data_IF_795315679084
#
_entry.id   IF_795315679084
#
_cell.length_a   1.000
_cell.length_b   1.000
_cell.length_c   1.000
_cell.angle_alpha   90.00
_cell.angle_beta   90.00
_cell.angle_gamma   90.00
#
_symmetry.space_group_name_H-M   'P 1'
#
loop_
_entity.id
_entity.type
_entity.pdbx_description
1 polymer ?
#
# COMPACT_ATOMS: atom_id res chain seq x y z
N UNK A 1 30.30 -16.49 -23.26
CA UNK A 1 29.44 -15.37 -23.98
C UNK A 1 28.27 -14.87 -22.55
N UNK A 2 28.85 -13.45 -22.17
CA UNK A 2 27.91 -13.25 -20.48
C UNK A 2 26.65 -13.69 -20.95
N UNK A 3 26.32 -13.75 -19.54
CA UNK A 3 24.69 -14.02 -19.22
C UNK A 3 23.38 -12.53 -19.80
N UNK A 4 22.72 -12.86 -20.53
CA UNK A 4 22.06 -12.18 -21.21
C UNK A 4 21.47 -11.49 -19.69
N UNK A 5 21.18 -10.34 -19.84
CA UNK A 5 20.09 -9.73 -18.93
C UNK A 5 19.15 -10.37 -18.17
N UNK A 6 18.42 -11.05 -19.34
CA UNK A 6 17.24 -12.08 -18.74
C UNK A 6 17.35 -13.16 -17.49
N UNK A 7 18.65 -13.61 -18.23
CA UNK A 7 19.29 -14.85 -17.00
C UNK A 7 20.08 -14.34 -15.87
N UNK A 8 20.22 -13.30 -15.82
CA UNK A 8 20.28 -12.54 -14.63
C UNK A 8 19.58 -12.23 -13.68
N UNK A 9 18.43 -11.44 -14.58
CA UNK A 9 16.68 -11.18 -13.71
C UNK A 9 15.98 -12.89 -13.14
N UNK A 10 16.12 -13.93 -14.17
CA UNK A 10 15.75 -14.89 -13.03
C UNK A 10 16.74 -15.73 -12.00
N UNK A 11 17.72 -15.35 -12.06
CA UNK A 11 18.29 -15.69 -11.16
C UNK A 11 18.43 -15.11 -9.85
N UNK A 12 18.10 -13.38 -10.07
CA UNK A 12 17.74 -12.81 -8.90
C UNK A 12 16.36 -12.86 -8.50
N UNK A 13 15.80 -13.57 -9.37
CA UNK A 13 14.39 -13.86 -9.13
C UNK A 13 14.20 -15.05 -7.95
N UNK A 14 14.96 -15.98 -8.49
CA UNK A 14 14.90 -17.62 -7.92
C UNK A 14 16.10 -16.84 -6.19
N UNK A 15 16.94 -16.28 -6.81
CA UNK A 15 17.76 -16.21 -4.94
C UNK A 15 16.63 -15.65 -4.24
N UNK A 16 15.59 -14.42 -4.70
CA UNK A 16 14.33 -13.72 -3.81
C UNK A 16 13.55 -14.88 -2.90
N UNK A 17 12.81 -15.68 -3.61
CA UNK A 17 11.77 -17.08 -3.84
C UNK A 17 13.01 -17.74 -2.89
N UNK A 18 14.18 -18.37 -2.53
CA UNK A 18 14.85 -19.17 -2.15
C UNK A 18 14.70 -18.60 -0.37
N UNK A 19 14.78 -17.26 -0.59
CA UNK A 19 14.86 -16.13 0.96
C UNK A 19 13.08 -16.14 1.59
N UNK A 20 12.40 -17.03 1.20
CA UNK A 20 10.95 -16.88 1.78
C UNK A 20 10.38 -15.89 1.48
N UNK A 21 11.14 -14.56 1.09
CA UNK A 21 10.30 -13.25 0.52
C UNK A 21 9.49 -13.65 -1.08
N UNK A 22 8.26 -14.30 -0.61
CA UNK A 22 6.97 -14.90 -1.67
C UNK A 22 6.57 -13.26 -1.89
N UNK A 23 7.52 -12.21 -2.71
CA UNK A 23 7.07 -10.64 -3.52
C UNK A 23 5.95 -11.30 -4.05
N UNK A 24 4.50 -11.26 -3.94
CA UNK A 24 3.21 -10.86 -4.93
C UNK A 24 3.94 -10.75 -6.60
N UNK A 25 3.79 -10.98 -7.42
CA UNK A 25 4.44 -10.94 -8.41
C UNK A 25 3.34 -10.61 -9.54
N UNK A 26 3.25 -9.70 -10.62
CA UNK A 26 2.08 -9.63 -11.38
C UNK A 26 2.31 -10.35 -12.29
N UNK A 27 1.67 -10.50 -13.55
CA UNK A 27 1.89 -11.49 -14.57
C UNK A 27 3.32 -11.59 -15.27
N UNK A 28 3.79 -10.11 -15.47
CA UNK A 28 4.81 -9.38 -15.88
C UNK A 28 6.03 -9.81 -15.07
N UNK A 29 6.15 -10.23 -14.02
CA UNK A 29 7.60 -10.30 -12.78
C UNK A 29 7.94 -9.01 -12.56
N UNK A 30 7.03 -8.15 -12.11
CA UNK A 30 6.95 -6.97 -11.61
C UNK A 30 6.62 -7.35 -9.85
N UNK A 31 7.41 -7.02 -8.94
CA UNK A 31 6.97 -7.07 -7.46
C UNK A 31 5.61 -5.94 -7.73
N UNK A 32 4.58 -6.84 -6.63
CA UNK A 32 3.60 -5.86 -6.96
C UNK A 32 3.54 -5.06 -5.12
N UNK A 33 4.00 -3.40 -5.65
CA UNK A 33 3.63 -2.83 -4.65
C UNK A 33 2.42 -3.28 -3.24
N UNK A 34 3.21 -3.31 -1.91
CA UNK A 34 2.25 -4.11 -0.80
C UNK A 34 0.93 -2.82 -1.01
N UNK A 35 -0.06 -3.37 -1.21
CA UNK A 35 -1.21 -2.42 -1.39
C UNK A 35 -1.56 -1.73 0.03
N UNK A 36 -1.62 -0.20 0.03
CA UNK A 36 -1.31 0.43 0.85
C UNK A 36 -2.62 0.31 2.09
N UNK A 37 -1.62 0.51 3.11
CA UNK A 37 -3.03 0.10 4.36
C UNK A 37 -4.04 1.09 4.23
N UNK A 38 -5.68 0.96 4.04
CA UNK A 38 -6.32 1.72 3.84
C UNK A 38 -7.36 1.74 5.06
N UNK A 39 -7.53 2.76 5.04
CA UNK A 39 -8.48 2.99 6.58
C UNK A 39 -9.96 3.67 6.45
N UNK A 40 -10.61 3.56 6.67
CA UNK A 40 -12.28 3.84 6.41
C UNK A 40 -12.68 4.88 7.46
N UNK A 41 -13.41 5.93 6.96
CA UNK A 41 -13.73 7.15 8.00
C UNK A 41 -15.51 6.16 8.37
N UNK A 42 -15.89 6.33 9.90
CA UNK A 42 -16.54 6.08 10.46
C UNK A 42 -17.77 6.77 10.40
N UNK A 43 -17.79 7.93 9.76
CA UNK A 43 -19.05 9.06 9.67
C UNK A 43 -19.76 8.35 8.09
N UNK A 44 -18.47 8.96 6.91
CA UNK A 44 -19.33 8.78 5.48
C UNK A 44 -19.04 7.31 4.96
N UNK A 45 -18.42 5.87 5.82
CA UNK A 45 -17.90 4.65 5.04
C UNK A 45 -16.76 5.29 4.14
N UNK A 46 -16.11 6.16 4.02
CA UNK A 46 -15.07 6.31 2.90
C UNK A 46 -13.48 5.41 3.02
N UNK A 47 -13.78 4.47 2.18
CA UNK A 47 -11.81 4.38 2.16
C UNK A 47 -10.83 5.52 1.62
N UNK A 48 -9.79 5.33 2.55
CA UNK A 48 -8.78 6.38 2.09
C UNK A 48 -7.31 5.43 2.37
N UNK A 49 -6.34 6.16 1.96
CA UNK A 49 -4.79 5.69 2.18
C UNK A 49 -4.24 5.87 3.19
N UNK A 50 -4.26 5.07 4.47
CA UNK A 50 -4.02 5.48 5.88
C UNK A 50 -2.47 5.96 6.45
N UNK A 51 -1.26 5.80 4.98
CA UNK A 51 -0.19 6.37 4.83
C UNK A 51 -0.28 7.75 4.44
N UNK A 52 -1.54 8.29 4.08
CA UNK A 52 -1.82 9.74 3.29
C UNK A 52 -2.59 10.77 4.26
N UNK A 53 -1.70 11.03 5.29
CA UNK A 53 -2.14 11.70 6.54
C UNK A 53 -3.04 13.31 6.01
N UNK A 54 -2.22 13.93 4.62
CA UNK A 54 -3.03 14.93 4.05
C UNK A 54 -4.44 14.98 3.58
N UNK A 55 -4.39 13.67 3.05
CA UNK A 55 -5.64 13.26 2.33
C UNK A 55 -6.90 13.19 3.47
N UNK A 56 -6.61 12.56 4.27
CA UNK A 56 -7.37 12.23 6.06
C UNK A 56 -7.75 13.38 6.11
N UNK A 57 -7.00 14.48 6.75
CA UNK A 57 -7.32 15.73 7.14
C UNK A 57 -7.77 16.51 6.42
N UNK A 58 -7.64 16.77 4.86
CA UNK A 58 -9.01 17.19 4.28
C UNK A 58 -9.68 16.43 4.14
N UNK A 59 -9.92 15.58 4.10
CA UNK A 59 -11.47 14.43 4.43
C UNK A 59 -12.18 14.83 5.48
N UNK A 60 -11.79 15.01 6.57
CA UNK A 60 -12.34 15.52 7.97
C UNK A 60 -12.80 16.96 7.75
N UNK A 61 -11.75 17.53 7.53
CA UNK A 61 -12.18 18.90 7.40
C UNK A 61 -13.00 19.76 6.35
N UNK A 62 -13.10 19.15 5.22
CA UNK A 62 -14.27 19.33 4.35
C UNK A 62 -15.63 18.76 4.11
N UNK A 63 -15.80 17.50 4.29
CA UNK A 63 -16.61 16.73 4.78
C UNK A 63 -17.50 16.77 5.77
N UNK A 64 -16.43 16.75 6.99
CA UNK A 64 -17.10 16.20 8.16
C UNK A 64 -16.45 17.76 8.85
N UNK A 65 -16.56 19.27 8.74
CA UNK A 65 -16.58 20.17 9.27
C UNK A 65 -16.96 20.50 10.73
N UNK A 66 -17.98 19.37 11.10
CA UNK A 66 -18.78 19.70 12.43
C UNK A 66 -18.17 18.73 13.27
N UNK A 67 -17.34 17.48 12.67
CA UNK A 67 -16.61 16.48 13.72
C UNK A 67 -15.13 16.65 13.86
N UNK A 68 -14.45 15.72 14.46
CA UNK A 68 -13.63 16.18 14.95
C UNK A 68 -12.37 14.57 14.26
N UNK A 69 -11.37 15.05 13.89
CA UNK A 69 -10.46 13.62 12.81
C UNK A 69 -10.75 12.70 13.02
N UNK A 70 -10.69 12.52 14.88
CA UNK A 70 -10.82 11.29 15.68
C UNK A 70 -12.10 10.66 15.21
N UNK A 71 -13.15 11.42 15.06
CA UNK A 71 -14.68 11.01 14.92
C UNK A 71 -14.64 10.19 13.23
N UNK A 72 -14.07 11.11 12.55
CA UNK A 72 -13.82 10.38 11.23
C UNK A 72 -12.92 9.11 11.16
N UNK A 73 -11.58 9.39 12.10
CA UNK A 73 -10.64 8.14 11.65
C UNK A 73 -10.12 7.69 13.13
N UNK A 74 -10.69 6.76 13.76
CA UNK A 74 -10.12 6.44 15.08
C UNK A 74 -9.08 5.60 14.55
N UNK A 75 -8.04 6.51 14.37
CA UNK A 75 -6.62 5.67 14.92
C UNK A 75 -6.55 5.12 16.22
N UNK A 76 -6.60 3.41 16.05
CA UNK A 76 -6.50 2.80 17.47
C UNK A 76 -5.05 3.48 17.50
N UNK A 77 -4.69 3.90 18.93
CA UNK A 77 -3.33 3.99 19.44
C UNK A 77 -3.49 2.94 19.86
#
# INVERSE_FOLDING_TARGET
MPASKKTLRTQEAKKKEAAGIRVATNAGGVPKKPEKAKIQCQICKGEFIASMPTVLRDHASNRHVKNTFQECFQLAT
#
